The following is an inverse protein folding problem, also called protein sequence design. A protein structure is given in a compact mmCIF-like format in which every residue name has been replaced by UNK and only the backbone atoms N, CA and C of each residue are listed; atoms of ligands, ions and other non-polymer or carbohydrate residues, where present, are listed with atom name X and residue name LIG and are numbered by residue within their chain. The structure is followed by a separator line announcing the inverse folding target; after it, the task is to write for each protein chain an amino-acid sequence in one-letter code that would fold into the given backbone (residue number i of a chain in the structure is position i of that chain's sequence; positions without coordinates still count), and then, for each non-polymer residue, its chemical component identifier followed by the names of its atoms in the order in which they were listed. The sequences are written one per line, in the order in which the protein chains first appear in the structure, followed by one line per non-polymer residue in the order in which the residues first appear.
data_IF_300158969080
#
_entry.id   IF_300158969080
#
_cell.length_a   1.000
_cell.length_b   1.000
_cell.length_c   1.000
_cell.angle_alpha   90.00
_cell.angle_beta   90.00
_cell.angle_gamma   90.00
#
_symmetry.space_group_name_H-M   'P 1'
#
loop_
_entity.id
_entity.type
_entity.pdbx_description
1 polymer ?
#
# COMPACT_ATOMS: atom_id res chain seq x y z
N UNK A 1 16.89 37.34 -58.90
CA UNK A 1 16.49 38.26 -59.02
C UNK A 1 16.42 38.15 -57.46
N UNK A 2 16.58 39.48 -57.30
CA UNK A 2 16.36 40.25 -55.73
C UNK A 2 15.36 40.33 -55.11
N UNK A 3 15.40 40.08 -54.07
CA UNK A 3 14.12 41.04 -53.06
C UNK A 3 14.51 40.65 -51.67
N UNK A 4 15.33 41.69 -51.02
CA UNK A 4 15.01 41.89 -49.75
C UNK A 4 13.53 42.31 -48.92
N UNK A 5 13.85 42.66 -47.81
CA UNK A 5 13.00 43.46 -47.10
C UNK A 5 11.63 42.36 -46.01
N UNK A 6 11.70 43.28 -44.90
CA UNK A 6 11.95 43.79 -43.64
C UNK A 6 11.20 43.00 -42.60
N UNK A 7 11.92 43.45 -41.20
CA UNK A 7 11.33 43.03 -39.90
C UNK A 7 10.38 44.38 -39.55
N UNK A 8 9.41 44.09 -38.19
CA UNK A 8 9.33 45.49 -37.70
C UNK A 8 9.67 45.20 -35.93
N UNK A 9 10.36 45.87 -35.64
CA UNK A 9 10.93 45.97 -34.20
C UNK A 9 9.49 47.55 -33.96
N UNK A 10 8.44 46.75 -32.62
CA UNK A 10 7.94 48.09 -32.38
C UNK A 10 8.34 47.96 -30.37
N UNK A 11 8.65 49.50 -30.29
CA UNK A 11 9.04 49.27 -28.71
C UNK A 11 8.29 50.51 -28.23
N UNK A 12 7.88 50.58 -27.31
CA UNK A 12 7.55 51.48 -25.98
C UNK A 12 6.18 50.91 -25.57
N UNK A 13 6.39 51.33 -24.04
CA UNK A 13 5.06 51.27 -23.19
C UNK A 13 5.04 51.27 -21.48
N UNK A 14 6.12 52.27 -21.04
CA UNK A 14 6.64 52.15 -19.42
C UNK A 14 5.71 52.76 -18.92
N UNK A 15 4.54 52.34 -18.31
CA UNK A 15 3.57 53.09 -17.29
C UNK A 15 3.89 53.04 -15.61
N UNK A 16 4.37 53.64 -14.90
CA UNK A 16 4.63 53.92 -13.37
C UNK A 16 3.03 54.62 -12.93
N UNK A 17 2.84 53.54 -11.96
CA UNK A 17 1.70 54.41 -10.93
C UNK A 17 2.54 53.83 -9.23
N UNK A 18 2.91 54.65 -8.85
CA UNK A 18 2.88 55.13 -7.93
C UNK A 18 1.65 55.13 -6.67
N UNK A 19 1.66 54.80 -5.73
CA UNK A 19 0.19 54.87 -4.70
C UNK A 19 0.74 54.22 -3.63
N UNK A 20 0.72 54.76 -2.23
CA UNK A 20 1.96 55.10 -1.35
C UNK A 20 1.42 54.17 -0.08
N UNK A 21 2.19 53.98 0.94
CA UNK A 21 1.93 53.38 2.52
C UNK A 21 1.28 53.41 3.35
N UNK A 22 0.87 52.58 3.82
CA UNK A 22 0.69 52.33 5.54
C UNK A 22 0.96 51.29 6.25
N UNK A 23 2.33 51.14 6.64
CA UNK A 23 2.89 50.33 7.56
C UNK A 23 1.86 50.53 8.98
N UNK A 24 1.64 49.24 9.82
CA UNK A 24 1.19 49.22 11.24
C UNK A 24 1.91 48.10 11.65
N UNK A 25 2.84 48.15 12.23
CA UNK A 25 3.72 47.10 12.79
C UNK A 25 2.74 47.02 14.44
N UNK A 26 2.34 46.03 15.48
CA UNK A 26 2.46 46.17 16.50
C UNK A 26 2.51 44.46 17.12
N UNK A 27 3.78 44.12 17.97
CA UNK A 27 4.12 42.98 18.24
C UNK A 27 3.16 42.37 19.53
N UNK A 28 2.80 40.81 19.46
CA UNK A 28 3.28 39.57 20.84
C UNK A 28 2.17 40.23 22.02
N UNK A 29 1.06 39.00 21.74
CA UNK A 29 0.38 39.13 23.19
C UNK A 29 -0.29 37.57 22.87
N UNK A 30 0.48 36.37 23.99
CA UNK A 30 0.22 35.51 24.15
C UNK A 30 -1.07 35.55 25.28
N UNK A 31 -2.25 34.65 25.31
CA UNK A 31 -2.91 34.56 26.73
C UNK A 31 -3.06 32.98 26.95
N UNK A 32 -2.05 31.98 27.82
CA UNK A 32 -2.01 30.73 28.34
C UNK A 32 -3.38 30.82 28.54
N UNK A 33 -4.16 29.51 28.72
CA UNK A 33 -5.21 29.06 29.95
C UNK A 33 -6.24 28.44 29.49
N UNK A 34 -6.68 26.83 30.27
CA UNK A 34 -6.67 25.50 29.69
C UNK A 34 -7.93 25.60 29.49
N UNK A 35 -8.42 24.33 28.23
CA UNK A 35 -9.67 23.04 28.56
C UNK A 35 -8.82 22.11 28.33
N UNK A 36 -9.51 21.01 29.37
CA UNK A 36 -8.75 19.56 29.50
C UNK A 36 -9.49 18.59 28.73
N UNK A 37 -8.87 17.84 28.21
CA UNK A 37 -9.11 16.43 27.86
C UNK A 37 -10.17 15.73 26.96
N UNK A 38 -9.31 15.22 25.97
CA UNK A 38 -9.57 14.39 24.85
C UNK A 38 -8.34 13.36 23.92
N UNK A 39 -7.86 12.87 25.02
CA UNK A 39 -6.76 12.22 24.51
C UNK A 39 -6.83 11.06 23.67
N UNK A 40 -6.99 11.24 22.42
CA UNK A 40 -6.95 10.31 21.32
C UNK A 40 -5.60 9.62 21.48
N UNK A 41 -5.37 8.47 21.39
CA UNK A 41 -4.08 7.93 21.17
C UNK A 41 -3.76 7.81 19.85
N UNK A 42 -2.63 8.21 19.90
CA UNK A 42 -1.83 7.75 18.26
C UNK A 42 -1.67 6.28 18.49
N UNK A 43 -1.86 5.71 17.94
CA UNK A 43 -2.04 3.84 18.09
C UNK A 43 -2.08 3.50 16.95
N UNK A 44 -0.99 2.65 15.94
CA UNK A 44 -1.34 1.73 15.37
C UNK A 44 -2.88 0.78 15.84
N UNK A 45 -3.62 0.28 14.96
CA UNK A 45 -4.38 -0.73 15.49
C UNK A 45 -3.85 -1.65 15.41
N UNK A 46 -3.30 -2.39 16.09
CA UNK A 46 -2.87 -4.28 16.02
C UNK A 46 -3.63 -4.71 16.59
N UNK A 47 -4.60 -6.23 16.05
CA UNK A 47 -5.25 -6.87 16.49
C UNK A 47 -4.37 -7.39 18.34
N UNK A 48 -5.26 -7.85 18.98
CA UNK A 48 -4.17 -8.47 20.09
C UNK A 48 -4.08 -10.26 20.13
N UNK A 49 -3.74 -10.96 19.94
CA UNK A 49 -3.84 -12.53 20.04
C UNK A 49 -4.02 -12.75 21.53
N UNK A 50 -5.05 -13.53 21.06
CA UNK A 50 -5.50 -14.32 22.79
C UNK A 50 -4.88 -15.93 22.69
N UNK A 51 -4.18 -15.64 23.66
CA UNK A 51 -3.42 -16.76 24.83
C UNK A 51 -4.50 -16.73 25.81
N UNK A 52 -5.31 -18.02 26.25
CA UNK A 52 -6.03 -17.59 27.41
C UNK A 52 -5.07 -18.53 28.75
N UNK A 53 -4.54 -18.10 29.75
CA UNK A 53 -4.17 -18.26 30.53
C UNK A 53 -5.19 -18.50 31.86
N UNK A 54 -5.58 -19.79 32.35
CA UNK A 54 -5.98 -19.46 33.82
C UNK A 54 -5.10 -19.85 34.26
N UNK A 55 -5.81 -19.63 35.92
CA UNK A 55 -4.50 -19.54 37.26
C UNK A 55 -5.49 -20.09 38.08
N UNK A 56 -5.60 -21.45 38.58
CA UNK A 56 -5.98 -21.25 40.18
C UNK A 56 -6.00 -22.94 40.40
N UNK A 57 -5.13 -23.43 41.40
CA UNK A 57 -4.84 -24.29 42.71
C UNK A 57 -5.21 -25.38 43.02
N UNK A 58 -4.18 -26.55 43.99
CA UNK A 58 -4.14 -26.80 45.06
C UNK A 58 -3.66 -28.09 45.11
N UNK A 59 -3.14 -28.06 45.83
CA UNK A 59 -1.38 -29.01 46.07
C UNK A 59 -1.35 -30.64 47.11
N UNK A 60 -0.53 -30.84 46.89
CA UNK A 60 0.40 -31.85 47.98
C UNK A 60 1.94 -32.11 47.80
N UNK A 61 2.65 -32.74 48.58
CA UNK A 61 4.07 -32.48 48.64
C UNK A 61 4.48 -34.16 48.62
N UNK A 62 5.47 -34.11 47.47
CA UNK A 62 6.41 -35.46 46.92
C UNK A 62 7.75 -35.16 46.76
N UNK A 63 8.77 -35.64 47.59
CA UNK A 63 9.83 -35.34 47.80
C UNK A 63 10.51 -36.54 46.91
N UNK A 64 11.34 -36.55 45.79
CA UNK A 64 12.47 -37.64 45.38
C UNK A 64 13.48 -36.32 44.40
N UNK A 65 14.50 -36.54 44.31
CA UNK A 65 15.69 -35.81 43.47
C UNK A 65 15.49 -36.48 42.07
N UNK A 66 15.61 -35.86 41.16
CA UNK A 66 16.32 -36.11 40.22
C UNK A 66 16.51 -34.88 38.88
N UNK A 67 17.18 -34.60 38.35
CA UNK A 67 17.71 -33.61 37.17
C UNK A 67 16.58 -32.88 36.59
N UNK A 68 16.17 -31.85 35.46
CA UNK A 68 15.36 -31.30 34.88
C UNK A 68 15.97 -32.31 33.60
N UNK A 69 14.78 -33.21 33.31
CA UNK A 69 14.90 -33.71 32.09
C UNK A 69 13.98 -32.72 30.76
N UNK A 70 15.45 -32.52 30.32
CA UNK A 70 15.37 -31.80 29.28
C UNK A 70 14.31 -32.23 28.54
N UNK A 71 12.88 -32.17 28.36
CA UNK A 71 11.62 -32.36 27.23
C UNK A 71 12.55 -31.95 25.85
N UNK A 72 13.29 -31.78 24.94
CA UNK A 72 13.43 -32.38 23.49
C UNK A 72 12.25 -32.25 22.72
N UNK A 73 11.61 -31.03 22.90
CA UNK A 73 10.62 -30.66 21.92
C UNK A 73 11.08 -30.94 20.95
N UNK A 74 10.93 -31.86 19.86
CA UNK A 74 11.04 -32.13 18.44
C UNK A 74 11.13 -30.89 17.87
N UNK A 75 12.46 -30.19 17.24
CA UNK A 75 12.56 -29.59 16.48
C UNK A 75 10.97 -29.17 15.83
N UNK A 76 10.57 -27.56 15.76
CA UNK A 76 9.81 -27.23 15.12
C UNK A 76 9.60 -27.55 12.89
N UNK A 77 9.69 -28.63 12.76
CA UNK A 77 9.51 -28.88 11.41
C UNK A 77 8.41 -29.14 10.45
N UNK A 78 7.62 -29.38 11.23
CA UNK A 78 5.91 -30.01 10.39
C UNK A 78 5.09 -29.29 11.46
N UNK A 79 4.85 -27.52 11.18
CA UNK A 79 3.83 -26.93 11.51
C UNK A 79 3.28 -26.67 10.20
N UNK A 80 1.53 -27.37 10.04
CA UNK A 80 1.31 -27.30 8.24
C UNK A 80 1.12 -25.41 8.09
N UNK A 81 2.03 -25.16 7.50
CA UNK A 81 1.87 -23.54 7.18
C UNK A 81 2.19 -23.68 5.56
N UNK A 82 1.55 -22.36 5.16
CA UNK A 82 1.39 -22.15 3.94
C UNK A 82 3.12 -22.04 2.80
N UNK A 83 2.76 -23.32 1.57
CA UNK A 83 3.78 -23.24 0.87
C UNK A 83 4.27 -21.99 0.25
N UNK A 84 3.73 -20.73 0.56
CA UNK A 84 3.94 -20.12 -0.48
C UNK A 84 2.98 -18.43 -0.07
N UNK A 85 4.20 -17.16 0.08
CA UNK A 85 3.57 -15.74 -0.01
C UNK A 85 3.73 -15.01 -0.67
N UNK A 86 2.68 -14.42 -1.11
CA UNK A 86 2.59 -13.72 -2.35
C UNK A 86 2.02 -11.91 -1.95
N UNK A 87 3.03 -10.99 -2.00
CA UNK A 87 2.94 -10.06 -1.49
C UNK A 87 2.99 -8.19 -2.40
N UNK A 88 1.95 -8.20 -2.40
CA UNK A 88 1.05 -6.94 -4.07
C UNK A 88 1.78 -5.52 -2.82
N UNK A 89 2.72 -4.76 -3.17
CA UNK A 89 2.71 -3.26 -3.03
C UNK A 89 1.86 -2.58 -3.97
N UNK A 90 0.91 -2.02 -3.38
CA UNK A 90 -0.11 -0.88 -4.27
C UNK A 90 0.55 0.29 -4.05
N UNK A 91 1.43 1.03 -4.87
CA UNK A 91 1.68 2.58 -4.84
C UNK A 91 1.30 3.54 -5.49
N UNK A 92 0.61 4.19 -4.32
CA UNK A 92 0.78 5.85 -4.87
C UNK A 92 1.91 6.46 -6.08
N UNK A 93 1.57 6.67 -7.28
CA UNK A 93 2.73 7.35 -7.52
C UNK A 93 2.51 8.61 -8.42
N UNK A 94 1.65 9.73 -7.36
CA UNK A 94 1.10 10.77 -7.27
C UNK A 94 2.34 11.66 -6.81
N UNK A 95 2.75 12.82 -7.91
CA UNK A 95 3.43 13.86 -7.44
C UNK A 95 3.54 14.36 -5.62
N UNK A 96 3.17 13.95 -4.92
CA UNK A 96 3.45 14.02 -3.52
C UNK A 96 4.23 12.81 -2.76
N UNK A 97 3.96 11.89 -3.59
CA UNK A 97 4.79 10.53 -2.91
C UNK A 97 6.26 10.29 -2.56
N UNK A 98 6.90 10.63 -3.16
CA UNK A 98 8.49 10.91 -3.01
C UNK A 98 9.01 10.56 -1.94
N UNK A 99 8.54 11.81 -1.21
CA UNK A 99 8.58 11.57 0.68
C UNK A 99 8.39 10.09 1.48
N UNK A 100 7.00 9.09 1.12
CA UNK A 100 6.61 8.40 1.49
C UNK A 100 7.30 7.37 0.81
N UNK A 101 7.41 7.36 -0.69
CA UNK A 101 8.56 5.94 -1.13
C UNK A 101 10.03 6.15 -0.74
N UNK A 102 10.56 7.12 -0.22
CA UNK A 102 11.60 7.08 0.21
C UNK A 102 12.02 6.60 1.65
N UNK A 103 10.54 6.84 2.19
CA UNK A 103 10.52 6.46 3.70
C UNK A 103 9.99 4.99 3.80
N UNK A 104 9.05 4.38 3.16
CA UNK A 104 9.35 3.27 2.97
C UNK A 104 10.12 2.17 2.70
N UNK A 105 11.05 2.88 1.35
CA UNK A 105 12.13 2.34 1.12
C UNK A 105 12.89 2.22 1.61
N UNK A 106 13.43 3.13 2.92
CA UNK A 106 14.27 3.03 4.14
C UNK A 106 13.67 1.95 5.13
N UNK A 107 12.57 2.13 5.36
CA UNK A 107 12.03 1.09 6.26
C UNK A 107 11.53 -0.38 5.79
N UNK A 108 11.62 -0.59 4.52
CA UNK A 108 11.60 -2.40 4.22
C UNK A 108 12.70 -3.32 3.99
N UNK A 109 13.94 -3.04 4.25
CA UNK A 109 14.69 -3.89 4.89
C UNK A 109 14.66 -4.47 6.06
N UNK A 110 13.54 -3.83 6.97
CA UNK A 110 13.43 -4.22 8.36
C UNK A 110 11.93 -5.30 8.18
N UNK A 111 11.02 -4.67 7.39
CA UNK A 111 10.41 -5.55 6.82
C UNK A 111 10.78 -6.95 6.67
N UNK A 112 11.38 -7.32 5.41
CA UNK A 112 11.97 -7.85 5.02
C UNK A 112 12.78 -8.95 6.02
N UNK A 113 13.24 -8.57 6.58
CA UNK A 113 14.04 -8.94 8.22
C UNK A 113 13.04 -9.62 9.04
N UNK A 114 11.74 -8.95 9.27
CA UNK A 114 10.84 -8.97 10.66
C UNK A 114 10.03 -10.86 9.54
N UNK A 115 9.47 -10.07 8.44
CA UNK A 115 8.69 -11.01 7.55
C UNK A 115 9.52 -12.64 7.19
N UNK A 116 10.51 -12.54 6.87
CA UNK A 116 11.46 -13.84 6.98
C UNK A 116 11.69 -14.47 8.40
N UNK A 117 11.53 -13.83 9.56
CA UNK A 117 11.79 -14.11 10.59
C UNK A 117 10.54 -15.16 11.43
N UNK A 118 9.52 -14.39 10.67
CA UNK A 118 8.31 -15.26 11.30
C UNK A 118 7.24 -15.93 10.49
N UNK A 119 8.31 -16.10 9.51
CA UNK A 119 7.39 -16.56 8.39
C UNK A 119 7.76 -18.17 8.97
N UNK A 120 7.01 -19.42 8.34
CA UNK A 120 7.83 -20.79 8.73
C UNK A 120 9.61 -20.30 7.76
N UNK A 121 10.26 -21.67 7.88
CA UNK A 121 11.32 -21.97 6.83
C UNK A 121 10.56 -22.73 5.67
N UNK A 122 11.57 -22.65 4.42
CA UNK A 122 11.34 -23.28 2.95
C UNK A 122 9.83 -22.70 2.64
N UNK A 123 9.55 -21.15 3.17
CA UNK A 123 8.16 -20.64 2.29
C UNK A 123 8.84 -19.86 1.27
N UNK A 124 7.55 -20.22 -0.10
CA UNK A 124 8.35 -19.30 -1.54
C UNK A 124 7.53 -17.80 -1.33
N UNK A 125 8.42 -16.82 -1.34
CA UNK A 125 7.84 -15.74 -1.58
C UNK A 125 7.69 -14.88 -3.01
N UNK A 126 6.76 -14.23 -3.22
CA UNK A 126 7.04 -13.70 -4.21
C UNK A 126 6.00 -11.77 -4.15
N UNK A 127 7.25 -10.78 -4.78
CA UNK A 127 7.05 -9.48 -4.15
C UNK A 127 7.35 -8.79 -5.18
N UNK A 128 5.22 -8.25 -5.16
CA UNK A 128 5.18 -7.44 -6.76
C UNK A 128 4.96 -5.68 -6.51
N UNK A 129 5.02 -4.97 -7.32
CA UNK A 129 4.68 -3.86 -6.85
C UNK A 129 3.53 -3.45 -8.00
N UNK A 130 2.60 -2.85 -8.27
CA UNK A 130 1.87 -2.15 -8.84
C UNK A 130 1.43 -0.31 -8.62
N UNK A 131 1.34 0.10 -9.46
CA UNK A 131 0.88 1.61 -9.29
C UNK A 131 -0.94 1.56 -9.68
N UNK A 132 -1.35 3.22 -9.16
CA UNK A 132 -2.40 3.40 -8.69
C UNK A 132 -3.13 4.08 -9.94
N UNK A 133 -2.69 4.06 -11.36
CA UNK A 133 -2.39 4.95 -12.42
C UNK A 133 -3.20 3.92 -13.11
N UNK A 134 -4.61 4.92 -13.95
CA UNK A 134 -5.15 4.39 -15.02
C UNK A 134 -5.26 5.05 -16.06
N UNK A 135 -4.63 6.16 -16.36
CA UNK A 135 -4.25 7.43 -17.05
C UNK A 135 -3.48 7.56 -18.09
N UNK A 136 -2.31 7.66 -17.54
CA UNK A 136 -0.96 7.63 -18.07
C UNK A 136 -0.68 7.21 -19.21
N UNK A 137 -0.63 7.48 -20.53
CA UNK A 137 -0.41 6.89 -22.00
C UNK A 137 0.99 7.47 -22.19
N UNK A 138 1.39 5.97 -21.55
CA UNK A 138 2.99 5.93 -21.65
C UNK A 138 4.21 7.06 -21.09
N UNK A 139 5.87 6.81 -21.12
CA UNK A 139 6.61 7.71 -20.09
C UNK A 139 6.76 8.53 -20.76
N UNK A 140 6.65 10.05 -19.50
CA UNK A 140 7.05 11.24 -19.89
C UNK A 140 5.49 12.14 -20.86
N UNK A 141 4.43 11.46 -21.23
CA UNK A 141 3.70 12.74 -21.34
C UNK A 141 2.72 12.62 -20.05
N UNK A 142 1.94 14.36 -20.55
CA UNK A 142 1.11 14.46 -19.07
C UNK A 142 0.50 13.25 -18.43
N UNK A 143 0.74 13.29 -17.74
CA UNK A 143 -0.53 12.02 -16.61
C UNK A 143 -1.48 12.52 -15.89
N UNK A 144 -2.44 12.95 -16.66
CA UNK A 144 -3.89 13.95 -15.96
C UNK A 144 -3.17 15.03 -15.93
N UNK A 145 -3.53 16.33 -15.92
CA UNK A 145 -3.50 17.91 -15.38
C UNK A 145 -3.14 17.79 -14.38
N UNK A 146 -2.57 18.48 -13.66
CA UNK A 146 -1.63 18.48 -12.83
C UNK A 146 -2.99 18.86 -11.41
N UNK A 147 -4.16 19.74 -12.12
CA UNK A 147 -5.21 19.54 -10.80
C UNK A 147 -6.02 18.31 -11.45
N UNK A 148 -6.43 17.50 -10.40
CA UNK A 148 -7.45 16.93 -10.48
C UNK A 148 -8.93 17.76 -10.39
N UNK A 149 -10.01 17.61 -11.50
CA UNK A 149 -11.06 18.93 -11.88
C UNK A 149 -11.96 18.70 -10.64
N UNK A 150 -11.84 17.60 -10.19
CA UNK A 150 -12.53 16.98 -8.56
C UNK A 150 -12.53 17.24 -7.73
N UNK A 151 -13.08 17.47 -6.54
CA UNK A 151 -13.09 18.13 -5.46
C UNK A 151 -12.23 16.73 -4.54
N UNK A 152 -11.25 16.91 -4.23
CA UNK A 152 -10.72 15.90 -2.97
C UNK A 152 -10.75 16.52 -1.55
N UNK A 153 -11.56 16.95 -1.11
CA UNK A 153 -11.53 17.68 0.27
C UNK A 153 -11.56 16.67 1.26
N UNK A 154 -11.02 16.10 2.05
CA UNK A 154 -10.86 14.98 3.18
C UNK A 154 -11.15 14.08 2.99
N UNK A 155 -10.41 13.19 1.91
CA UNK A 155 -10.75 12.18 1.27
C UNK A 155 -11.91 11.99 0.69
N UNK A 156 -13.13 12.72 0.52
CA UNK A 156 -14.46 12.82 -0.26
C UNK A 156 -14.41 13.03 -1.60
N UNK A 157 -14.75 11.95 -1.69
CA UNK A 157 -14.53 11.97 -3.83
C UNK A 157 -15.50 10.74 -4.36
N UNK A 158 -15.97 11.28 -5.74
CA UNK A 158 -16.89 10.39 -6.42
C UNK A 158 -17.93 10.24 -5.69
N UNK A 159 -18.66 11.65 -4.92
CA UNK A 159 -20.17 11.56 -3.88
C UNK A 159 -21.33 12.07 -4.88
N UNK A 160 -20.64 12.56 -5.79
CA UNK A 160 -21.84 12.92 -6.95
C UNK A 160 -21.74 12.21 -8.08
N UNK A 161 -23.33 11.89 -9.20
CA UNK A 161 -22.77 11.48 -10.33
C UNK A 161 -21.90 12.22 -11.31
N UNK A 162 -22.06 13.62 -10.93
CA UNK A 162 -21.47 14.18 -11.63
C UNK A 162 -19.85 14.01 -11.69
N UNK A 163 -19.31 14.00 -10.31
CA UNK A 163 -18.00 13.68 -10.10
C UNK A 163 -17.28 12.39 -10.15
N UNK A 164 -18.46 11.09 -9.97
CA UNK A 164 -18.24 9.92 -10.60
C UNK A 164 -18.22 9.77 -12.08
N UNK A 165 -18.52 10.63 -13.11
CA UNK A 165 -18.52 10.72 -14.68
C UNK A 165 -17.02 11.77 -14.90
N UNK A 166 -16.97 12.65 -14.05
CA UNK A 166 -15.61 13.24 -14.40
C UNK A 166 -14.50 12.33 -14.20
N UNK A 167 -14.86 11.54 -12.92
CA UNK A 167 -13.56 10.49 -12.91
C UNK A 167 -13.60 9.81 -14.19
N UNK A 168 -14.34 9.17 -13.79
CA UNK A 168 -14.52 7.76 -15.02
C UNK A 168 -13.96 8.21 -16.22
N UNK A 169 -14.02 9.96 -16.82
CA UNK A 169 -13.25 10.33 -18.06
C UNK A 169 -11.66 10.03 -18.04
N UNK A 170 -10.96 9.83 -16.66
CA UNK A 170 -9.93 9.60 -16.50
C UNK A 170 -9.50 8.18 -16.16
N UNK A 171 -10.49 6.96 -16.52
CA UNK A 171 -10.43 5.86 -16.23
C UNK A 171 -10.13 5.13 -17.80
N UNK A 172 -9.14 4.42 -17.78
CA UNK A 172 -8.48 3.48 -19.09
C UNK A 172 -8.11 2.15 -18.07
N UNK A 173 -9.29 1.38 -17.63
CA UNK A 173 -9.19 -0.24 -17.35
C UNK A 173 -8.45 -0.60 -18.38
N UNK A 174 -7.61 -1.97 -17.92
CA UNK A 174 -6.78 -2.65 -18.87
C UNK A 174 -7.62 -3.52 -19.79
N UNK A 175 -8.94 -3.57 -19.37
CA UNK A 175 -10.25 -4.09 -20.54
C UNK A 175 -10.03 -3.57 -21.77
N UNK A 176 -9.55 -2.21 -21.89
CA UNK A 176 -9.62 -1.03 -22.71
C UNK A 176 -7.72 -1.20 -23.45
N UNK A 177 -7.12 -2.14 -23.17
CA UNK A 177 -6.02 -2.47 -23.68
C UNK A 177 -4.84 -1.79 -22.64
N UNK A 178 -4.00 -2.14 -23.06
CA UNK A 178 -2.08 -1.60 -22.38
C UNK A 178 -2.32 -0.08 -22.97
N UNK A 179 -2.03 0.86 -21.74
CA UNK A 179 -1.88 1.96 -21.66
C UNK A 179 -0.65 2.39 -22.12
N UNK A 180 0.69 1.25 -21.87
CA UNK A 180 1.95 1.52 -22.15
C UNK A 180 2.96 2.26 -20.60
N UNK A 181 1.59 2.26 -20.15
CA UNK A 181 2.81 2.72 -18.57
C UNK A 181 3.09 1.93 -17.44
N UNK A 182 3.98 2.14 -17.50
CA UNK A 182 5.07 0.52 -16.62
C UNK A 182 4.12 0.24 -15.14
N UNK A 183 3.81 -0.55 -14.35
CA UNK A 183 3.26 -0.59 -13.44
C UNK A 183 1.34 -0.26 -12.99
N UNK A 184 0.99 0.40 -14.43
CA UNK A 184 -0.10 0.98 -14.29
C UNK A 184 -1.50 -0.30 -14.63
N UNK A 185 -2.27 0.19 -14.49
CA UNK A 185 -4.23 -0.28 -14.97
C UNK A 185 -3.87 -2.26 -13.68
N UNK A 186 -3.02 -1.88 -12.74
CA UNK A 186 -2.85 -3.00 -11.84
C UNK A 186 -2.12 -3.90 -12.63
N UNK A 187 -0.81 -3.76 -13.59
CA UNK A 187 0.05 -4.32 -14.31
C UNK A 187 1.25 -3.98 -13.35
N UNK A 188 1.94 -5.42 -13.12
CA UNK A 188 3.12 -5.02 -12.18
C UNK A 188 4.22 -4.34 -12.94
N UNK A 189 4.87 -3.04 -11.56
CA UNK A 189 6.07 -2.46 -12.44
C UNK A 189 6.99 -3.25 -12.66
N UNK A 190 7.47 -3.11 -13.62
CA UNK A 190 8.75 -3.59 -14.58
C UNK A 190 10.27 -3.33 -14.03
N UNK A 191 10.93 -3.26 -13.43
CA UNK A 191 12.13 -3.14 -12.24
C UNK A 191 13.20 -4.42 -12.83
N UNK A 192 14.38 -3.75 -13.41
CA UNK A 192 15.62 -4.32 -13.69
C UNK A 192 15.07 -5.52 -14.71
N UNK A 193 14.08 -5.40 -15.30
CA UNK A 193 13.75 -6.58 -16.28
C UNK A 193 12.69 -7.55 -15.52
N UNK A 194 12.20 -7.54 -14.38
CA UNK A 194 11.50 -8.38 -13.84
C UNK A 194 10.15 -7.29 -13.13
N UNK A 195 9.19 -8.26 -13.27
CA UNK A 195 7.98 -7.65 -12.69
C UNK A 195 7.50 -8.13 -11.04
N UNK A 196 8.82 -8.95 -10.81
CA UNK A 196 8.09 -9.51 -9.29
C UNK A 196 9.70 -9.83 -9.02
N UNK A 197 10.18 -9.93 -7.72
CA UNK A 197 10.90 -10.74 -7.18
C UNK A 197 10.30 -12.15 -6.67
N UNK A 198 10.81 -12.92 -7.09
CA UNK A 198 10.59 -14.27 -6.21
C UNK A 198 12.70 -14.92 -5.45
N UNK A 199 12.15 -15.57 -4.18
CA UNK A 199 12.91 -16.06 -3.63
C UNK A 199 12.28 -16.93 -2.65
N UNK A 200 13.13 -17.38 -1.91
CA UNK A 200 12.86 -19.11 -0.60
C UNK A 200 12.74 -18.01 0.90
N UNK A 201 12.30 -18.08 1.92
CA UNK A 201 12.72 -18.07 2.96
C UNK A 201 13.63 -18.33 3.57
N UNK A 202 14.75 -19.35 3.31
CA UNK A 202 15.64 -19.72 3.51
C UNK A 202 17.58 -19.09 2.41
N UNK A 203 16.30 -18.13 1.62
CA UNK A 203 17.79 -17.46 0.41
C UNK A 203 18.20 -16.13 1.71
N UNK A 204 19.68 -15.89 0.59
CA UNK A 204 19.76 -14.62 1.61
C UNK A 204 18.64 -13.33 1.04
N UNK A 205 18.27 -12.53 1.87
CA UNK A 205 17.22 -11.75 1.38
C UNK A 205 17.45 -10.20 1.22
N UNK A 206 19.34 -9.85 1.30
CA UNK A 206 19.65 -8.89 0.52
C UNK A 206 19.16 -8.40 -0.90
N UNK A 207 19.21 -9.83 -2.07
CA UNK A 207 18.57 -9.42 -3.14
C UNK A 207 17.27 -8.51 -3.05
N UNK A 208 16.24 -8.87 -2.26
CA UNK A 208 15.44 -8.77 -2.93
C UNK A 208 15.09 -7.60 -1.93
N UNK A 209 16.02 -6.87 -0.99
CA UNK A 209 15.94 -6.42 -0.09
C UNK A 209 16.32 -4.80 -1.10
N UNK A 210 17.08 -4.84 -1.75
CA UNK A 210 18.23 -4.01 -2.91
C UNK A 210 16.95 -3.87 -3.94
N UNK A 211 16.51 -5.16 -5.04
CA UNK A 211 15.73 -4.98 -5.86
C UNK A 211 14.59 -3.90 -5.17
N UNK A 212 13.73 -4.52 -4.25
CA UNK A 212 12.67 -3.49 -3.82
C UNK A 212 12.53 -1.95 -3.27
N UNK A 213 13.85 -2.02 -2.86
CA UNK A 213 14.67 -0.02 -2.59
C UNK A 213 13.96 -0.07 -3.76
N UNK A 214 14.99 -0.12 -4.34
CA UNK A 214 14.99 0.41 -6.50
C UNK A 214 13.87 0.34 -7.07
N UNK A 215 12.70 -0.38 -7.06
CA UNK A 215 11.73 -0.74 -7.38
C UNK A 215 10.62 0.16 -6.87
N UNK A 216 10.35 0.68 -5.39
CA UNK A 216 9.77 1.07 -4.84
C UNK A 216 9.68 2.58 -5.36
N UNK A 217 11.29 3.36 -5.57
CA UNK A 217 12.02 4.56 -5.60
C UNK A 217 11.58 4.55 -6.71
N UNK A 218 11.37 3.93 -8.08
CA UNK A 218 11.61 4.02 -9.39
C UNK A 218 10.27 4.00 -9.74
N UNK A 219 8.90 3.39 -9.00
CA UNK A 219 7.16 3.53 -9.01
C UNK A 219 7.30 4.85 -9.54
N UNK A 220 8.03 5.71 -8.56
CA UNK A 220 8.15 7.49 -8.97
C UNK A 220 6.64 8.22 -8.64
N UNK A 221 6.82 9.35 -9.01
CA UNK A 221 5.71 9.85 -8.94
C UNK A 221 5.45 10.75 -10.01
N UNK A 222 5.02 10.00 -11.71
CA UNK A 222 4.69 10.40 -12.70
C UNK A 222 3.58 10.33 -12.99
N UNK A 223 2.68 9.42 -12.06
CA UNK A 223 1.39 8.83 -12.07
C UNK A 223 0.19 10.40 -11.83
N UNK A 224 -0.94 10.17 -12.51
CA UNK A 224 -2.64 10.59 -12.15
C UNK A 224 -2.41 11.48 -10.33
N UNK A 225 -3.34 12.58 -10.75
CA UNK A 225 -4.02 13.24 -9.32
C UNK A 225 -4.99 12.32 -9.17
N UNK A 226 -5.56 11.32 -9.52
CA UNK A 226 -6.66 10.66 -9.56
C UNK A 226 -6.25 9.43 -8.95
N UNK A 227 -6.21 8.82 -8.06
CA UNK A 227 -5.66 7.62 -7.41
C UNK A 227 -6.53 6.26 -7.52
N UNK A 228 -6.12 5.33 -7.63
CA UNK A 228 -7.11 3.59 -7.76
C UNK A 228 -6.44 2.97 -6.89
N UNK A 229 -6.35 3.01 -5.90
CA UNK A 229 -5.89 1.50 -5.55
C UNK A 229 -6.60 0.73 -4.81
N UNK A 230 -7.59 0.95 -5.22
CA UNK A 230 -8.48 -0.43 -4.89
C UNK A 230 -8.64 -1.07 -6.77
N UNK A 231 -8.64 -0.18 -7.31
CA UNK A 231 -8.82 -0.79 -9.13
C UNK A 231 -7.48 -1.74 -9.19
N UNK A 232 -6.20 -1.08 -9.11
CA UNK A 232 -4.97 -1.26 -9.32
C UNK A 232 -4.83 -2.78 -8.42
N UNK A 233 -5.08 -3.31 -7.10
CA UNK A 233 -5.02 -4.29 -6.69
C UNK A 233 -5.95 -5.50 -7.25
N UNK A 234 -7.42 -4.79 -7.26
CA UNK A 234 -8.34 -6.01 -8.10
C UNK A 234 -7.87 -6.54 -9.53
N UNK A 235 -7.03 -5.39 -10.64
CA UNK A 235 -6.24 -5.79 -11.69
C UNK A 235 -5.01 -6.46 -11.53
N UNK A 236 -4.45 -6.14 -10.41
CA UNK A 236 -3.40 -6.96 -10.39
C UNK A 236 -3.59 -8.55 -9.98
N UNK A 237 -4.84 -8.59 -9.61
CA UNK A 237 -4.95 -10.08 -9.62
C UNK A 237 -6.20 -10.93 -10.82
N UNK A 238 -7.00 -9.86 -11.21
CA UNK A 238 -7.79 -9.98 -12.16
C UNK A 238 -7.04 -10.60 -13.19
N UNK A 239 -8.20 -11.80 -14.35
CA UNK A 239 -8.02 -12.42 -15.13
C UNK A 239 -7.08 -11.45 -16.52
N UNK A 240 -7.81 -10.39 -16.94
CA UNK A 240 -7.80 -9.51 -17.47
C UNK A 240 -6.10 -8.89 -17.73
N UNK A 241 -4.79 -9.13 -16.81
CA UNK A 241 -4.17 -9.09 -16.40
C UNK A 241 -2.97 -10.17 -16.35
N UNK A 242 -3.92 -11.47 -16.47
CA UNK A 242 -3.10 -12.56 -16.51
C UNK A 242 -1.69 -13.12 -17.05
N UNK A 243 -1.56 -12.43 -18.26
CA UNK A 243 -0.35 -12.74 -19.05
C UNK A 243 0.67 -11.46 -18.70
N UNK A 244 0.44 -9.89 -18.36
CA UNK A 244 0.98 -8.53 -17.90
C UNK A 244 1.84 -9.58 -16.55
N UNK A 245 0.91 -10.44 -15.06
CA UNK A 245 1.21 -10.54 -13.98
C UNK A 245 1.56 -12.19 -14.26
N UNK A 246 2.12 -12.60 -14.41
CA UNK A 246 2.10 -14.15 -15.29
C UNK A 246 2.92 -14.77 -14.17
N UNK A 247 2.53 -15.46 -13.38
CA UNK A 247 3.81 -16.35 -12.45
C UNK A 247 3.21 -15.24 -11.06
N UNK A 248 3.07 -14.52 -10.82
CA UNK A 248 2.63 -13.82 -10.00
C UNK A 248 2.06 -14.19 -8.49
N UNK A 249 0.74 -14.21 -9.19
CA UNK A 249 -0.54 -14.74 -7.57
C UNK A 249 -0.05 -16.47 -8.17
N UNK A 250 -0.34 -17.25 -6.73
CA UNK A 250 -0.39 -18.64 -6.80
C UNK A 250 -1.52 -18.61 -5.58
N UNK A 251 -2.62 -19.22 -6.08
CA UNK A 251 -3.81 -19.77 -5.60
C UNK A 251 -3.66 -21.08 -4.33
N UNK A 252 -2.96 -22.22 -4.55
CA UNK A 252 -2.80 -23.80 -3.53
C UNK A 252 -1.89 -22.80 -2.72
N UNK A 253 -2.39 -23.34 -1.63
CA UNK A 253 -1.23 -23.43 -0.36
C UNK A 253 -0.29 -21.95 -0.51
N UNK A 254 -0.98 -20.70 -1.00
CA UNK A 254 -0.30 -19.52 -0.63
C UNK A 254 -1.26 -18.38 -0.25
N UNK A 255 -0.61 -17.60 0.96
CA UNK A 255 -1.11 -16.56 1.62
C UNK A 255 -0.90 -14.97 0.57
N UNK A 256 -1.84 -14.31 0.28
CA UNK A 256 -2.04 -12.76 -0.42
C UNK A 256 -1.91 -11.96 0.46
N UNK A 257 -0.69 -11.10 1.03
CA UNK A 257 -1.25 -10.12 1.05
C UNK A 257 -0.94 -8.54 0.22
N UNK A 258 -1.92 -8.06 0.58
CA UNK A 258 -2.16 -6.78 -0.36
C UNK A 258 -1.58 -5.03 0.55
N UNK A 259 -0.79 -4.85 0.26
CA UNK A 259 -0.14 -3.46 0.76
C UNK A 259 0.03 -2.38 0.13
N UNK A 260 -1.27 -1.29 0.77
CA UNK A 260 -1.69 0.27 0.37
C UNK A 260 -0.17 0.93 0.55
N UNK A 261 0.31 1.69 -0.48
CA UNK A 261 0.34 3.54 0.36
C UNK A 261 0.16 4.11 -0.84
N UNK A 262 -0.88 5.19 -0.07
CA UNK A 262 -1.26 6.09 -0.65
C UNK A 262 -1.47 7.53 0.23
N UNK A 263 -1.46 8.68 0.04
CA UNK A 263 -1.86 9.67 0.34
C UNK A 263 -2.48 10.77 0.03
N UNK A 264 -3.65 9.95 -1.20
CA UNK A 264 -5.20 10.04 -1.72
C UNK A 264 -5.78 9.43 -1.70
N UNK A 265 -7.36 10.17 -1.47
CA UNK A 265 -8.31 8.75 -1.86
C UNK A 265 -8.90 8.49 -2.83
N UNK A 266 -8.89 6.88 -2.43
CA UNK A 266 -9.47 6.09 -4.02
C UNK A 266 -10.38 6.80 -4.68
N UNK A 267 -9.98 6.92 -6.14
CA UNK A 267 -11.11 7.37 -7.06
C UNK A 267 -11.36 6.13 -7.81
N UNK A 268 -11.42 5.17 -7.58
CA UNK A 268 -11.62 3.62 -8.43
C UNK A 268 -13.29 3.71 -8.97
N UNK A 269 -13.44 3.78 -10.14
CA UNK A 269 -14.75 3.70 -10.98
C UNK A 269 -16.02 2.57 -10.43
N UNK A 270 -15.35 1.36 -10.46
CA UNK A 270 -16.39 0.69 -10.22
C UNK A 270 -16.54 0.26 -9.13
N UNK A 271 -17.99 -0.63 -9.11
CA UNK A 271 -18.46 -1.32 -7.85
C UNK A 271 -17.65 -2.02 -6.73
N UNK A 272 -17.60 -1.99 -5.52
CA UNK A 272 -16.73 -2.26 -5.08
C UNK A 272 -17.02 -3.86 -5.02
N UNK A 273 -17.94 -4.60 -4.93
CA UNK A 273 -18.05 -5.77 -5.31
C UNK A 273 -17.26 -6.31 -6.61
N UNK A 274 -17.40 -5.63 -7.44
CA UNK A 274 -16.46 -6.10 -8.78
C UNK A 274 -15.24 -6.33 -8.22
N UNK A 275 -14.33 -5.37 -7.68
CA UNK A 275 -12.65 -5.58 -7.18
C UNK A 275 -12.45 -6.65 -6.17
N UNK A 276 -13.99 -6.77 -5.41
CA UNK A 276 -13.38 -7.88 -3.82
C UNK A 276 -13.31 -8.98 -4.82
N UNK A 277 -14.67 -9.26 -5.62
CA UNK A 277 -14.64 -10.30 -6.23
C UNK A 277 -13.02 -11.14 -7.05
N UNK A 278 -12.86 -10.19 -7.52
CA UNK A 278 -11.11 -10.73 -8.51
C UNK A 278 -10.41 -11.28 -7.81
N UNK A 279 -10.03 -10.38 -6.49
CA UNK A 279 -9.30 -11.34 -5.37
C UNK A 279 -9.79 -12.40 -5.26
N UNK A 280 -11.01 -12.58 -4.50
CA UNK A 280 -11.61 -13.45 -4.05
C UNK A 280 -11.26 -14.50 -4.86
N UNK A 281 -11.32 -14.68 -6.53
CA UNK A 281 -11.45 -15.75 -7.17
C UNK A 281 -9.82 -15.82 -8.10
N UNK A 282 -8.99 -15.10 -7.83
CA UNK A 282 -7.78 -15.16 -7.54
C UNK A 282 -7.08 -16.28 -6.34
N UNK A 283 -7.94 -16.71 -5.32
CA UNK A 283 -7.84 -16.86 -4.25
C UNK A 283 -8.70 -18.21 -3.69
N UNK A 284 -9.51 -18.66 -4.59
CA UNK A 284 -10.68 -19.27 -4.77
C UNK A 284 -10.21 -20.91 -3.93
N UNK A 285 -8.74 -21.54 -4.83
CA UNK A 285 -8.11 -22.60 -4.26
C UNK A 285 -7.52 -22.82 -2.49
N UNK A 286 -7.10 -22.01 -2.70
CA UNK A 286 -6.46 -21.05 -1.10
C UNK A 286 -8.09 -21.40 -0.04
N UNK A 287 -8.96 -20.90 -0.13
CA UNK A 287 -10.08 -20.67 0.64
C UNK A 287 -10.41 -19.09 0.73
N UNK A 288 -10.30 -18.50 -0.55
CA UNK A 288 -11.00 -17.33 -0.34
C UNK A 288 -10.19 -15.80 0.19
N UNK A 289 -11.38 -15.71 1.12
CA UNK A 289 -11.20 -14.45 2.14
C UNK A 289 -10.26 -14.46 3.14
N UNK A 290 -10.12 -16.25 3.61
CA UNK A 290 -9.23 -16.84 4.67
C UNK A 290 -7.54 -16.47 4.09
N UNK A 291 -7.21 -16.52 2.91
CA UNK A 291 -5.77 -16.49 2.22
C UNK A 291 -5.62 -15.16 1.79
N UNK A 292 -6.45 -14.12 2.50
CA UNK A 292 -6.32 -12.36 1.64
C UNK A 292 -6.37 -11.51 2.84
N UNK A 293 -4.92 -11.51 3.01
CA UNK A 293 -4.42 -10.30 4.10
C UNK A 293 -4.46 -8.57 3.47
N UNK A 294 -5.32 -8.22 4.29
CA UNK A 294 -4.72 -6.30 3.74
C UNK A 294 -4.07 -6.12 4.56
N UNK A 295 -3.41 -5.08 4.27
CA UNK A 295 -2.49 -3.69 5.12
C UNK A 295 -2.18 -2.71 4.29
N UNK A 296 -1.99 -1.00 5.07
CA UNK A 296 -1.10 -0.39 4.35
C UNK A 296 -0.71 1.09 5.57
N UNK A 297 -0.18 1.94 4.98
CA UNK A 297 0.22 2.77 4.77
C UNK A 297 -0.66 4.24 4.35
N UNK A 298 -1.95 4.26 5.26
CA UNK A 298 -3.25 5.46 4.21
C UNK A 298 -3.42 6.36 5.06
N UNK A 299 -3.92 7.58 4.46
CA UNK A 299 -3.80 9.23 4.89
C UNK A 299 -5.12 8.48 6.45
N UNK A 300 -5.32 9.18 7.63
CA UNK A 300 -6.52 9.22 8.35
C UNK A 300 -7.41 9.34 8.14
N UNK A 301 -8.30 10.22 6.81
CA UNK A 301 -9.14 10.38 6.72
C UNK A 301 -9.93 8.97 5.66
N UNK A 302 -9.31 7.76 5.46
CA UNK A 302 -9.56 6.79 4.56
C UNK A 302 -10.43 6.09 5.43
N UNK A 303 -9.84 5.58 6.89
CA UNK A 303 -10.84 5.08 7.76
C UNK A 303 -12.08 5.75 8.20
N UNK A 304 -11.77 6.96 8.67
CA UNK A 304 -12.48 8.28 9.15
C UNK A 304 -13.12 8.52 8.38
N UNK A 305 -13.57 8.46 6.73
CA UNK A 305 -14.41 8.45 6.30
C UNK A 305 -15.56 7.11 5.41
N UNK A 306 -14.89 6.10 6.35
CA UNK A 306 -15.02 4.74 5.61
C UNK A 306 -15.25 4.77 4.05
N UNK A 307 -14.28 5.05 3.50
CA UNK A 307 -13.64 5.84 2.16
C UNK A 307 -14.17 4.14 1.22
N UNK A 308 -13.90 4.04 0.27
CA UNK A 308 -13.95 2.63 -0.49
C UNK A 308 -12.57 2.10 -0.65
N UNK A 309 -11.38 2.51 -0.29
CA UNK A 309 -10.41 1.63 0.23
C UNK A 309 -10.29 1.19 1.22
N UNK A 310 -10.90 1.50 1.83
CA UNK A 310 -10.93 0.93 3.50
C UNK A 310 -11.89 -0.05 3.74
N UNK A 311 -13.24 0.21 2.72
CA UNK A 311 -14.01 -0.77 2.59
C UNK A 311 -13.46 -2.00 1.93
N UNK A 312 -12.44 -1.57 1.43
CA UNK A 312 -11.98 -3.20 0.06
C UNK A 312 -11.20 -3.62 1.30
N UNK A 313 -10.38 -3.02 2.20
CA UNK A 313 -9.61 -4.02 2.89
C UNK A 313 -10.05 -4.51 3.93
N UNK A 314 -11.09 -3.95 4.55
CA UNK A 314 -12.32 -4.97 5.41
C UNK A 314 -12.65 -6.03 4.95
N UNK A 315 -12.71 -6.25 3.50
CA UNK A 315 -13.11 -7.02 2.89
C UNK A 315 -13.41 -8.70 2.86
N UNK A 316 -12.14 -8.41 3.45
CA UNK A 316 -11.28 -9.80 3.57
C UNK A 316 -11.35 -10.31 4.91
N UNK A 317 -11.87 -10.60 6.23
CA UNK A 317 -11.91 -10.96 7.20
C UNK A 317 -11.29 -10.11 8.01
N UNK A 318 -10.32 -10.41 8.56
CA UNK A 318 -9.80 -9.65 9.61
C UNK A 318 -9.37 -8.16 9.53
N UNK A 319 -9.14 -7.05 10.88
CA UNK A 319 -9.28 -6.16 10.64
C UNK A 319 -7.52 -6.08 10.04
N UNK A 320 -7.60 -4.84 9.12
CA UNK A 320 -6.86 -4.14 8.30
C UNK A 320 -5.75 -3.69 9.24
N UNK A 321 -4.04 -4.40 8.99
CA UNK A 321 -3.45 -3.50 9.62
C UNK A 321 -3.34 -2.30 8.96
N UNK A 322 -3.04 -1.11 9.46
CA UNK A 322 -2.59 0.39 8.79
C UNK A 322 -2.15 1.29 10.10
N UNK A 323 -1.62 2.19 8.96
CA UNK A 323 -1.05 3.46 9.61
C UNK A 323 -0.99 4.71 9.31
N UNK A 324 -0.93 5.59 9.48
CA UNK A 324 -1.19 6.99 8.86
C UNK A 324 0.40 7.18 8.13
N UNK A 325 0.09 7.55 7.15
CA UNK A 325 1.08 7.40 5.71
C UNK A 325 1.80 8.78 6.20
N UNK A 326 1.36 10.00 6.98
CA UNK A 326 2.16 10.85 7.33
C UNK A 326 2.94 10.54 8.76
N UNK A 327 2.92 9.47 9.41
CA UNK A 327 3.69 9.66 10.79
C UNK A 327 4.60 8.59 9.87
N UNK A 328 5.66 8.87 9.09
CA UNK A 328 6.75 8.29 8.95
C UNK A 328 8.09 7.81 9.82
N UNK A 329 7.63 8.41 11.18
CA UNK A 329 8.24 7.68 12.06
C UNK A 329 8.12 6.01 12.27
N UNK A 330 6.40 6.01 12.62
CA UNK A 330 6.59 4.63 12.44
C UNK A 330 5.69 3.64 11.57
N UNK A 331 6.83 3.86 10.85
CA UNK A 331 6.58 3.10 9.70
C UNK A 331 7.25 1.83 9.53
N UNK A 332 8.09 1.60 10.32
CA UNK A 332 8.95 0.29 10.70
C UNK A 332 7.91 -0.11 11.41
N UNK A 333 7.05 -0.03 12.34
CA UNK A 333 6.37 -0.53 13.47
C UNK A 333 5.06 -1.22 12.75
N UNK A 334 4.65 -0.45 11.89
CA UNK A 334 3.00 -0.94 11.21
C UNK A 334 3.67 -1.95 9.88
N UNK A 335 4.76 -1.70 9.07
CA UNK A 335 5.53 -2.96 8.05
C UNK A 335 6.37 -3.57 8.56
N UNK A 336 6.86 -3.46 10.29
CA UNK A 336 7.72 -4.38 10.27
C UNK A 336 6.92 -5.44 11.60
N UNK A 337 7.15 -5.11 12.82
CA UNK A 337 6.50 -6.76 13.44
C UNK A 337 5.02 -6.78 13.66
N UNK A 338 4.04 -5.93 13.17
CA UNK A 338 2.89 -6.48 13.45
C UNK A 338 2.64 -6.83 11.86
N UNK A 339 2.98 -6.18 10.73
CA UNK A 339 2.19 -7.25 9.16
C UNK A 339 3.22 -8.58 9.60
N UNK A 340 4.39 -8.34 9.80
CA UNK A 340 4.81 -9.72 9.85
C UNK A 340 4.48 -10.98 10.49
N UNK A 341 3.86 -10.73 11.94
CA UNK A 341 3.27 -11.77 13.05
C UNK A 341 1.68 -11.67 12.27
N UNK A 342 1.18 -10.78 12.25
CA UNK A 342 -0.04 -11.08 10.84
C UNK A 342 0.30 -12.11 9.89
N UNK A 343 1.18 -12.30 8.78
CA UNK A 343 1.40 -12.61 7.70
C UNK A 343 1.99 -14.47 8.09
N UNK A 344 2.58 -14.51 9.10
CA UNK A 344 3.68 -15.81 9.75
C UNK A 344 2.11 -16.77 10.27
N UNK A 345 1.14 -15.61 11.58
CA UNK A 345 -0.22 -16.72 12.02
C UNK A 345 -0.78 -16.75 10.92
N UNK A 346 -1.19 -16.30 9.76
CA UNK A 346 -2.46 -16.24 8.17
C UNK A 346 -1.52 -17.60 7.70
N UNK A 347 -0.38 -17.59 7.63
CA UNK A 347 0.12 -18.85 6.69
C UNK A 347 0.32 -19.75 8.00
N UNK A 348 0.21 -20.47 8.97
CA UNK A 348 -0.13 -21.59 9.73
C UNK A 348 -1.39 -21.81 9.84
N UNK A 349 -2.43 -20.91 9.44
CA UNK A 349 -3.74 -21.25 9.74
C UNK A 349 -4.67 -21.24 8.23
N UNK A 350 -3.99 -21.36 7.10
CA UNK A 350 -4.19 -21.34 6.22
C UNK A 350 -5.58 -22.92 5.69
N UNK A 351 -6.52 -22.39 5.33
CA UNK A 351 -7.36 -23.31 4.69
C UNK A 351 -6.85 -23.98 4.15
N UNK A 352 -6.53 -25.45 4.90
CA UNK A 352 -6.35 -27.05 4.16
C UNK A 352 -6.88 -27.32 2.82
N UNK A 353 -6.74 -27.35 1.65
CA UNK A 353 -7.51 -27.48 0.52
C UNK A 353 -7.65 -28.68 0.29
#
# INVERSE_FOLDING_TARGET
MNVRLLAPACAFGLFVACGDATQSTSEAGDPSGPASTGGMTTGIVVPPTSSTGSTGSTGAPVTTTEGPEKYDLPDDEDLPGCGAVDVLFVVDNSKSMAQYQTALAAAFPQFVDAMIANLPKSVDLHVGITTTDFYCTGAGQACCPDNCPVGNTQCVIGTTPEEVEAIDAYYVPPTSGNNGANGSQGRLFVHEGMAYFATNTDDDPAPLKAWFTGAATAAGEQGSSLEMPVAAAAYAAGATNADANQGFLRDEDAVLLVFFLTNDPDASVEVLSTYTAMVREAKADCGGDACILTAGLIKKCVPAENQKLWQFMKAFGEEPIWGDIEDKAGYVEVVGEALAATLGDACIHIPIG
#
